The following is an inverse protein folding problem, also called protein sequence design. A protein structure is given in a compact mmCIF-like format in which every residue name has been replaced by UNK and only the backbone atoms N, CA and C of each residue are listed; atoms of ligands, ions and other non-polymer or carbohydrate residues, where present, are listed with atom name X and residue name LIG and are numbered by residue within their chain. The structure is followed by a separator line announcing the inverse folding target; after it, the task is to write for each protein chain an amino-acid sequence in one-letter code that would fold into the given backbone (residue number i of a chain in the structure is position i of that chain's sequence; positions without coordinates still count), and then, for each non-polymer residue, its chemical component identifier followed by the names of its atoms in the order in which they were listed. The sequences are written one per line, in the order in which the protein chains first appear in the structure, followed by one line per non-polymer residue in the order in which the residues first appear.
data_IF_943186876936
#
_entry.id   IF_943186876936
#
_cell.length_a   1.000
_cell.length_b   1.000
_cell.length_c   1.000
_cell.angle_alpha   90.00
_cell.angle_beta   90.00
_cell.angle_gamma   90.00
#
_symmetry.space_group_name_H-M   'P 1'
#
loop_
_entity.id
_entity.type
_entity.pdbx_description
1 polymer ?
#
# COMPACT_ATOMS: atom_id res chain seq x y z
N UNK A 1 -75.43 -13.49 -25.41
CA UNK A 1 -74.23 -14.52 -25.55
C UNK A 1 -73.17 -13.78 -25.92
N UNK A 2 -72.50 -13.57 -25.01
CA UNK A 2 -71.21 -12.42 -24.70
C UNK A 2 -70.22 -12.34 -25.72
N UNK A 3 -69.62 -11.04 -25.80
CA UNK A 3 -68.13 -10.18 -26.69
C UNK A 3 -67.55 -9.91 -25.39
N UNK A 4 -66.54 -11.04 -25.12
CA UNK A 4 -65.15 -10.90 -24.62
C UNK A 4 -64.40 -10.28 -24.89
N UNK A 5 -64.12 -9.21 -25.01
CA UNK A 5 -62.65 -7.92 -24.98
C UNK A 5 -61.89 -8.16 -24.86
N UNK A 6 -61.02 -9.11 -24.93
CA UNK A 6 -59.30 -9.51 -24.83
C UNK A 6 -58.74 -8.28 -24.91
N UNK A 7 -58.16 -7.24 -23.66
CA UNK A 7 -57.35 -6.65 -23.32
C UNK A 7 -56.10 -6.91 -23.74
N UNK A 8 -55.31 -6.96 -24.97
CA UNK A 8 -54.30 -7.12 -25.12
C UNK A 8 -53.34 -5.67 -24.37
N UNK A 9 -52.89 -6.20 -23.17
CA UNK A 9 -51.78 -5.28 -22.39
C UNK A 9 -50.43 -5.95 -22.54
N UNK A 10 -49.77 -6.87 -23.30
CA UNK A 10 -48.53 -7.76 -23.68
C UNK A 10 -47.55 -6.77 -23.58
N UNK A 11 -47.13 -5.81 -24.57
CA UNK A 11 -46.44 -5.01 -25.05
C UNK A 11 -45.01 -4.74 -23.84
N UNK A 12 -46.17 -3.54 -23.06
CA UNK A 12 -45.36 -2.86 -21.89
C UNK A 12 -44.58 -3.64 -20.84
N UNK A 13 -45.55 -4.70 -20.72
CA UNK A 13 -44.94 -5.88 -19.56
C UNK A 13 -43.65 -6.73 -19.86
N UNK A 14 -43.35 -6.54 -21.38
CA UNK A 14 -42.45 -7.46 -21.71
C UNK A 14 -41.07 -6.42 -21.99
N UNK A 15 -41.56 -5.08 -22.39
CA UNK A 15 -40.28 -4.35 -21.87
C UNK A 15 -39.46 -4.26 -20.60
N UNK A 16 -40.99 -3.83 -20.11
CA UNK A 16 -39.93 -3.89 -18.52
C UNK A 16 -39.50 -5.34 -17.80
N UNK A 17 -39.99 -6.49 -18.51
CA UNK A 17 -39.24 -7.59 -18.13
C UNK A 17 -37.90 -7.48 -18.61
N UNK A 18 -37.98 -7.36 -19.97
CA UNK A 18 -36.35 -7.41 -20.55
C UNK A 18 -36.06 -6.09 -20.06
N UNK A 19 -35.80 -5.13 -19.68
CA UNK A 19 -35.45 -3.66 -18.50
C UNK A 19 -34.46 -4.54 -17.44
N UNK A 20 -35.30 -5.08 -16.90
CA UNK A 20 -35.02 -5.71 -15.19
C UNK A 20 -34.17 -6.69 -16.00
N UNK A 21 -34.61 -7.75 -16.79
CA UNK A 21 -33.44 -8.56 -16.97
C UNK A 21 -31.68 -8.34 -17.47
N UNK A 22 -31.80 -7.10 -17.84
CA UNK A 22 -30.69 -6.21 -18.74
C UNK A 22 -29.82 -5.83 -17.25
N UNK A 23 -30.24 -5.14 -16.50
CA UNK A 23 -30.18 -4.49 -15.38
C UNK A 23 -29.26 -5.71 -14.66
N UNK A 24 -30.28 -7.12 -14.30
CA UNK A 24 -29.78 -7.77 -13.68
C UNK A 24 -28.59 -8.62 -14.33
N UNK A 25 -28.56 -8.94 -15.28
CA UNK A 25 -27.11 -9.78 -15.95
C UNK A 25 -25.96 -8.47 -16.07
N UNK A 26 -26.37 -7.06 -16.23
CA UNK A 26 -25.04 -5.93 -16.34
C UNK A 26 -24.86 -6.18 -14.48
N UNK A 27 -25.41 -6.26 -13.34
CA UNK A 27 -25.19 -6.59 -12.05
C UNK A 27 -24.20 -7.51 -11.69
N UNK A 28 -24.81 -8.47 -12.06
CA UNK A 28 -24.25 -9.96 -11.80
C UNK A 28 -23.15 -9.61 -12.70
N UNK A 29 -22.65 -9.24 -13.82
CA UNK A 29 -21.17 -9.48 -15.05
C UNK A 29 -20.17 -8.28 -14.29
N UNK A 30 -20.80 -7.51 -13.33
CA UNK A 30 -19.76 -6.71 -12.49
C UNK A 30 -19.43 -7.42 -11.40
N UNK A 31 -20.39 -8.06 -10.64
CA UNK A 31 -20.30 -8.51 -9.58
C UNK A 31 -19.59 -9.76 -9.64
N UNK A 32 -19.68 -10.51 -11.10
CA UNK A 32 -18.80 -11.65 -10.94
C UNK A 32 -17.08 -11.21 -11.56
N UNK A 33 -17.25 -10.05 -12.26
CA UNK A 33 -15.84 -9.38 -12.68
C UNK A 33 -15.00 -8.88 -11.48
N UNK A 34 -15.56 -8.31 -10.33
CA UNK A 34 -14.92 -7.61 -8.97
C UNK A 34 -15.01 -9.02 -8.09
N UNK A 35 -15.98 -10.10 -8.49
CA UNK A 35 -15.73 -11.16 -7.50
C UNK A 35 -14.28 -11.92 -7.86
N UNK A 36 -14.28 -12.13 -8.80
CA UNK A 36 -12.93 -13.04 -9.82
C UNK A 36 -11.55 -11.82 -9.21
N UNK A 37 -11.58 -10.75 -9.57
CA UNK A 37 -10.16 -9.80 -9.27
C UNK A 37 -10.15 -9.98 -7.83
N UNK A 38 -10.80 -9.72 -6.99
CA UNK A 38 -10.71 -9.82 -5.16
C UNK A 38 -10.16 -11.34 -4.63
N UNK A 39 -10.87 -12.27 -5.22
CA UNK A 39 -10.11 -13.32 -5.21
C UNK A 39 -8.70 -13.43 -5.64
N UNK A 40 -7.79 -13.30 -6.86
CA UNK A 40 -6.88 -13.28 -7.24
C UNK A 40 -5.98 -12.25 -6.67
N UNK A 41 -6.48 -10.73 -6.17
CA UNK A 41 -5.61 -10.01 -5.28
C UNK A 41 -5.41 -10.66 -4.03
N UNK A 42 -6.12 -11.17 -3.62
CA UNK A 42 -6.08 -12.10 -1.59
C UNK A 42 -5.23 -13.39 -2.41
N UNK A 43 -4.64 -13.59 -3.23
CA UNK A 43 -3.93 -14.81 -3.38
C UNK A 43 -2.78 -13.69 -2.99
N UNK A 44 -1.93 -12.75 -3.64
CA UNK A 44 -1.25 -12.15 -4.06
C UNK A 44 -0.72 -11.62 -2.66
N UNK A 45 -2.01 -10.73 -1.64
CA UNK A 45 -1.84 -10.18 -0.18
C UNK A 45 -1.79 -11.23 0.23
N UNK A 46 -2.15 -12.24 0.38
CA UNK A 46 -1.89 -13.84 1.45
C UNK A 46 -0.22 -13.77 1.38
N UNK A 47 0.28 -13.86 0.09
CA UNK A 47 1.62 -14.04 0.27
C UNK A 47 2.84 -12.91 0.77
N UNK A 48 2.07 -11.82 0.49
CA UNK A 48 3.13 -10.24 0.97
C UNK A 48 2.68 -10.58 2.65
N UNK A 49 1.62 -10.41 3.14
CA UNK A 49 1.39 -10.80 4.59
C UNK A 49 2.13 -11.79 4.97
N UNK A 50 2.34 -13.01 4.81
CA UNK A 50 3.09 -14.23 4.77
C UNK A 50 4.67 -13.49 5.09
N UNK A 51 4.96 -12.80 4.13
CA UNK A 51 6.72 -12.14 3.88
C UNK A 51 6.88 -11.34 5.24
N UNK A 52 5.58 -10.51 5.42
CA UNK A 52 5.53 -9.67 6.58
C UNK A 52 5.91 -9.59 7.58
N UNK A 53 4.42 -10.87 7.91
CA UNK A 53 4.42 -11.38 9.30
C UNK A 53 6.04 -12.13 9.87
N UNK A 54 6.48 -13.14 8.92
CA UNK A 54 7.82 -13.91 9.30
C UNK A 54 9.25 -12.93 8.83
N UNK A 55 8.72 -11.38 8.65
CA UNK A 55 10.28 -10.85 8.54
C UNK A 55 11.24 -11.27 7.50
N UNK A 56 10.98 -11.61 6.22
CA UNK A 56 11.71 -12.46 5.49
C UNK A 56 11.52 -12.04 3.86
N UNK A 57 12.07 -12.11 3.21
CA UNK A 57 12.20 -12.07 1.80
C UNK A 57 11.48 -13.14 1.16
N UNK A 58 10.71 -13.11 0.19
CA UNK A 58 10.11 -14.21 -0.78
C UNK A 58 11.21 -14.79 -1.42
N UNK A 59 11.02 -15.90 -2.22
CA UNK A 59 11.70 -16.76 -3.02
C UNK A 59 11.80 -16.04 -4.09
N UNK A 60 12.27 -16.42 -5.69
CA UNK A 60 11.99 -16.20 -6.81
C UNK A 60 10.30 -16.73 -7.15
N UNK A 61 9.99 -17.88 -6.67
CA UNK A 61 8.57 -18.87 -7.01
C UNK A 61 7.36 -17.76 -6.44
N UNK A 62 7.98 -17.69 -5.33
CA UNK A 62 6.90 -16.93 -4.31
C UNK A 62 6.36 -15.90 -4.47
N UNK A 63 7.33 -14.86 -5.89
CA UNK A 63 7.41 -13.49 -5.80
C UNK A 63 6.30 -13.87 -7.57
N UNK A 64 7.00 -14.52 -8.64
CA UNK A 64 6.86 -14.62 -9.62
C UNK A 64 4.89 -14.70 -9.44
N UNK A 65 4.34 -15.90 -8.68
CA UNK A 65 3.12 -16.38 -8.02
C UNK A 65 2.68 -15.28 -7.99
N UNK A 66 3.08 -13.98 -6.77
CA UNK A 66 2.35 -13.11 -6.35
C UNK A 66 2.41 -11.97 -7.61
N UNK A 67 3.13 -11.92 -8.49
CA UNK A 67 3.07 -10.84 -9.79
C UNK A 67 2.08 -11.66 -10.22
N UNK A 68 1.92 -12.92 -10.79
CA UNK A 68 1.07 -13.29 -11.64
C UNK A 68 -0.28 -12.90 -11.11
N UNK A 69 -1.10 -13.48 -9.84
CA UNK A 69 -2.20 -13.21 -9.62
C UNK A 69 -2.56 -11.69 -9.09
N UNK A 70 -1.47 -11.19 -9.05
CA UNK A 70 -1.50 -9.57 -8.48
C UNK A 70 -1.81 -8.65 -10.61
N UNK A 71 -1.69 -9.13 -11.74
CA UNK A 71 -1.32 -9.08 -12.96
C UNK A 71 -3.01 -9.44 -12.77
N UNK A 72 -3.42 -10.83 -12.66
CA UNK A 72 -4.95 -11.29 -13.04
C UNK A 72 -5.97 -10.53 -12.25
N UNK A 73 -5.48 -10.09 -11.19
CA UNK A 73 -6.41 -9.16 -10.70
C UNK A 73 -6.65 -8.04 -11.45
N UNK A 74 -5.65 -7.63 -11.59
CA UNK A 74 -5.73 -5.95 -12.26
C UNK A 74 -6.01 -6.51 -13.94
N UNK A 75 -6.02 -7.40 -14.32
CA UNK A 75 -6.69 -7.36 -15.41
C UNK A 75 -8.28 -7.62 -15.40
N UNK A 76 -9.01 -8.17 -14.56
CA UNK A 76 -10.79 -7.78 -14.50
C UNK A 76 -10.83 -6.66 -13.92
N UNK A 77 -10.04 -6.29 -12.83
CA UNK A 77 -9.94 -4.42 -12.29
C UNK A 77 -8.57 -3.63 -12.26
N UNK A 78 -8.70 -3.30 -13.63
CA UNK A 78 -7.14 -2.37 -13.49
C UNK A 78 -7.52 -1.06 -13.30
N UNK A 79 -8.50 -0.45 -12.55
CA UNK A 79 -8.82 0.62 -12.31
C UNK A 79 -8.72 0.63 -10.63
N UNK A 80 -8.77 -0.51 -10.24
CA UNK A 80 -8.70 -0.77 -8.37
C UNK A 80 -7.21 -0.48 -8.12
N UNK A 81 -7.57 1.02 -7.35
CA UNK A 81 -6.61 1.21 -6.56
C UNK A 81 -5.54 0.51 -5.43
N UNK A 82 -6.26 -0.67 -4.85
CA UNK A 82 -6.04 -1.43 -3.72
C UNK A 82 -4.82 -2.48 -4.75
N UNK A 83 -5.43 -2.72 -5.69
CA UNK A 83 -4.35 -3.85 -6.61
C UNK A 83 -3.45 -3.00 -7.01
N UNK A 84 -3.29 -2.08 -7.73
CA UNK A 84 -1.91 -0.75 -8.10
C UNK A 84 -0.83 -1.30 -7.26
N UNK A 85 -1.93 -0.38 -5.59
CA UNK A 85 -0.58 -0.37 -4.82
C UNK A 85 0.11 -1.71 -3.92
N UNK A 86 -0.85 -2.69 -4.05
CA UNK A 86 -0.64 -4.59 -3.87
C UNK A 86 0.58 -4.59 -5.15
N UNK A 87 0.61 -4.37 -6.29
CA UNK A 87 1.56 -4.65 -7.18
C UNK A 87 2.96 -3.72 -6.76
N UNK A 88 2.75 -2.70 -6.31
CA UNK A 88 3.35 -1.59 -6.14
C UNK A 88 4.35 -2.51 -5.21
N UNK A 89 3.70 -3.21 -3.68
CA UNK A 89 4.07 -3.39 -2.69
C UNK A 89 5.28 -5.44 -3.23
N UNK A 90 4.67 -5.65 -3.87
CA UNK A 90 4.92 -6.72 -4.80
C UNK A 90 6.46 -6.45 -5.31
N UNK A 91 6.90 -5.12 -6.04
CA UNK A 91 7.72 -4.95 -6.79
C UNK A 91 8.73 -4.23 -5.48
N UNK A 92 8.48 -3.97 -4.66
CA UNK A 92 8.96 -3.71 -3.27
C UNK A 92 10.10 -4.75 -2.92
N UNK A 93 9.60 -5.96 -2.58
CA UNK A 93 9.92 -6.85 -2.48
C UNK A 93 10.66 -7.50 -3.46
N UNK A 94 10.58 -7.67 -4.48
CA UNK A 94 11.30 -7.87 -6.18
C UNK A 94 12.54 -7.14 -5.62
N UNK A 95 12.82 -6.22 -5.85
CA UNK A 95 13.49 -4.64 -5.60
C UNK A 95 14.49 -5.27 -4.37
N UNK A 96 13.97 -5.81 -3.44
CA UNK A 96 14.84 -6.09 -2.23
C UNK A 96 15.81 -6.95 -2.60
N UNK A 97 15.24 -8.03 -3.42
CA UNK A 97 16.01 -9.45 -4.05
C UNK A 97 17.42 -8.95 -4.77
N UNK A 98 17.25 -8.25 -5.45
CA UNK A 98 18.23 -6.96 -6.06
C UNK A 98 18.86 -6.38 -5.48
N UNK A 99 18.86 -6.20 -3.92
CA UNK A 99 19.33 -5.15 -3.30
C UNK A 99 21.21 -4.54 -4.08
N UNK A 100 21.47 -3.45 -3.70
CA UNK A 100 22.47 -2.95 -4.69
C UNK A 100 22.94 -3.13 -6.02
N UNK A 101 21.88 -3.94 -6.66
CA UNK A 101 22.08 -4.39 -8.01
C UNK A 101 21.33 -2.83 -8.98
N UNK A 102 22.18 -3.08 -10.38
CA UNK A 102 21.33 -1.77 -11.34
C UNK A 102 19.91 -2.27 -11.37
N UNK A 103 19.11 -3.40 -11.36
CA UNK A 103 17.68 -3.88 -11.23
C UNK A 103 17.00 -2.80 -9.80
N UNK A 104 17.63 -2.64 -8.95
CA UNK A 104 17.31 -2.60 -7.72
C UNK A 104 16.28 -0.81 -8.05
N UNK A 105 17.15 -0.34 -8.77
CA UNK A 105 16.51 1.45 -8.59
C UNK A 105 15.21 1.36 -9.93
N UNK A 106 15.31 0.45 -11.14
CA UNK A 106 14.17 0.68 -12.14
C UNK A 106 13.19 0.02 -11.24
N UNK A 107 13.33 -1.38 -10.36
CA UNK A 107 11.86 -1.47 -10.26
C UNK A 107 11.02 -0.80 -8.96
N UNK A 108 12.19 0.15 -8.11
CA UNK A 108 11.52 0.51 -6.90
C UNK A 108 10.83 2.21 -7.98
N UNK A 109 11.78 2.30 -8.86
CA UNK A 109 10.85 3.50 -9.59
C UNK A 109 9.65 2.94 -10.49
N UNK A 110 9.66 1.82 -10.68
CA UNK A 110 8.20 1.32 -11.34
C UNK A 110 6.96 1.21 -9.92
N UNK A 111 7.68 1.07 -8.97
CA UNK A 111 7.12 0.91 -7.58
C UNK A 111 6.34 2.24 -7.41
N UNK A 112 7.33 3.38 -7.48
CA UNK A 112 7.21 4.98 -7.12
C UNK A 112 5.79 5.02 -8.39
N UNK A 113 6.00 4.79 -9.60
CA UNK A 113 4.73 4.94 -10.22
C UNK A 113 3.68 4.67 -10.02
N UNK A 114 3.22 3.20 -9.39
CA UNK A 114 2.41 2.63 -9.34
C UNK A 114 1.31 3.23 -7.95
N UNK A 115 2.52 3.87 -6.62
CA UNK A 115 1.98 4.30 -5.68
C UNK A 115 1.41 5.90 -5.91
N UNK A 116 1.99 6.19 -6.67
CA UNK A 116 1.00 7.62 -7.43
C UNK A 116 0.04 7.66 -8.01
N UNK A 117 -0.13 6.56 -9.00
CA UNK A 117 -0.97 5.97 -9.63
C UNK A 117 -2.73 5.62 -9.02
N UNK A 118 -1.90 5.08 -7.46
CA UNK A 118 -3.28 4.63 -6.51
C UNK A 118 -3.80 6.31 -6.20
N UNK A 119 -2.73 7.20 -5.60
CA UNK A 119 -2.94 7.83 -4.97
C UNK A 119 -3.72 9.43 -5.93
N UNK A 120 -3.69 9.08 -7.01
CA UNK A 120 -4.60 9.70 -7.97
C UNK A 120 -6.10 9.29 -7.69
N UNK A 121 -6.52 8.56 -7.50
CA UNK A 121 -7.41 7.78 -6.99
C UNK A 121 -7.85 7.96 -5.77
N UNK A 122 -7.22 7.79 -4.50
CA UNK A 122 -7.31 7.61 -2.86
C UNK A 122 -6.21 8.60 -2.46
N UNK A 123 -6.28 10.11 -2.67
CA UNK A 123 -4.90 11.41 -1.90
C UNK A 123 -5.38 11.21 -0.51
N UNK A 124 -6.47 10.54 0.28
CA UNK A 124 -6.70 10.60 1.56
C UNK A 124 -6.07 9.43 2.05
N UNK A 125 -5.03 8.86 1.37
CA UNK A 125 -4.89 7.19 2.05
C UNK A 125 -3.23 7.65 2.43
N UNK A 126 -2.94 7.03 4.17
CA UNK A 126 -1.79 7.44 4.54
C UNK A 126 -1.05 6.56 4.75
N UNK A 127 -1.20 5.46 4.08
CA UNK A 127 -0.66 4.05 3.96
C UNK A 127 0.45 4.04 2.78
N UNK A 128 -0.55 4.63 1.64
CA UNK A 128 0.29 5.03 0.19
C UNK A 128 1.13 6.04 0.14
N UNK A 129 1.11 6.88 0.54
CA UNK A 129 1.91 8.17 1.13
C UNK A 129 3.32 7.32 2.02
N UNK A 130 2.89 6.76 3.21
CA UNK A 130 3.90 6.32 3.16
C UNK A 130 5.23 5.63 2.71
N UNK A 131 4.22 4.42 1.60
CA UNK A 131 4.85 3.84 0.69
C UNK A 131 5.79 4.24 -0.13
N UNK A 132 4.74 5.26 -0.77
CA UNK A 132 5.39 6.54 -1.70
C UNK A 132 6.92 7.39 -0.84
N UNK A 133 7.17 7.23 -0.08
CA UNK A 133 8.13 8.28 1.08
C UNK A 133 8.86 6.77 0.43
N UNK A 134 8.78 5.53 1.50
CA UNK A 134 9.51 5.01 1.43
C UNK A 134 10.49 4.11 -0.24
N UNK A 135 9.65 4.45 -1.27
CA UNK A 135 9.86 3.86 -2.21
C UNK A 135 10.95 4.75 -3.11
N UNK A 136 10.68 6.20 -2.65
CA UNK A 136 11.45 7.12 -3.31
C UNK A 136 12.66 7.39 -2.50
N UNK A 137 12.60 7.07 -1.21
CA UNK A 137 13.95 6.64 -0.37
C UNK A 137 14.89 5.58 -1.07
N UNK A 138 14.16 4.31 -1.23
CA UNK A 138 14.90 3.54 -2.01
C UNK A 138 15.47 3.87 -3.57
N UNK A 139 14.73 4.38 -4.13
CA UNK A 139 14.92 5.14 -5.51
C UNK A 139 16.21 6.27 -5.29
N UNK A 140 16.17 7.14 -4.16
CA UNK A 140 17.31 8.02 -4.11
C UNK A 140 16.76 9.15 -4.64
N UNK A 141 15.57 9.47 -4.62
CA UNK A 141 14.59 10.65 -5.20
C UNK A 141 14.16 11.27 -3.72
N UNK A 142 15.23 12.36 -3.50
CA UNK A 142 14.75 13.03 -2.07
C UNK A 142 14.53 14.15 -2.69
N UNK A 143 13.78 14.10 -3.07
CA UNK A 143 12.89 15.28 -3.89
C UNK A 143 12.00 16.28 -2.95
N UNK A 144 10.89 17.17 -3.45
CA UNK A 144 9.46 17.88 -2.91
C UNK A 144 8.48 16.53 -2.65
N UNK A 145 8.51 15.42 -3.59
CA UNK A 145 7.49 14.76 -3.50
C UNK A 145 7.59 13.32 -2.48
N UNK A 146 8.96 13.61 -2.23
CA UNK A 146 9.22 12.63 -0.84
C UNK A 146 9.14 13.38 0.53
N UNK A 147 9.17 14.66 0.53
CA UNK A 147 9.20 15.66 1.56
C UNK A 147 7.63 15.39 1.95
N UNK A 148 6.31 15.76 0.45
CA UNK A 148 5.09 15.43 0.89
C UNK A 148 4.51 14.48 1.29
N UNK A 149 5.19 13.13 0.42
CA UNK A 149 4.52 12.23 0.87
C UNK A 149 5.16 11.71 2.45
N UNK A 150 5.57 12.09 3.06
CA UNK A 150 6.14 12.09 4.56
C UNK A 150 4.81 12.78 5.58
N UNK A 151 5.00 14.27 5.07
CA UNK A 151 4.20 15.20 5.64
C UNK A 151 2.44 14.62 5.41
N UNK A 152 2.02 14.06 4.33
CA UNK A 152 0.69 13.01 4.12
C UNK A 152 0.72 12.27 4.76
N UNK A 153 1.45 11.31 4.48
CA UNK A 153 1.76 10.38 5.73
C UNK A 153 1.77 10.03 7.04
N UNK A 154 2.36 11.18 7.97
CA UNK A 154 2.07 11.80 9.51
C UNK A 154 0.76 12.83 9.60
N UNK A 155 0.53 13.37 8.65
CA UNK A 155 -1.20 13.92 8.65
C UNK A 155 -2.32 13.21 8.81
N UNK A 156 -2.10 12.21 7.78
CA UNK A 156 -3.74 11.06 7.17
C UNK A 156 -3.79 10.47 8.13
N UNK A 157 -2.17 9.47 8.46
CA UNK A 157 -2.27 8.48 9.77
C UNK A 157 -1.32 8.64 10.76
N UNK A 158 -1.48 9.63 11.76
CA UNK A 158 -0.67 10.04 12.65
C UNK A 158 -0.71 9.01 13.76
N UNK A 159 -1.42 7.48 13.34
CA UNK A 159 -2.07 6.77 14.75
C UNK A 159 -1.88 5.14 14.29
N UNK A 160 -1.44 5.10 12.85
CA UNK A 160 -1.82 3.68 12.36
C UNK A 160 -0.13 3.37 12.37
N UNK A 161 -0.07 1.89 13.19
CA UNK A 161 1.17 1.35 13.19
C UNK A 161 2.08 1.00 12.08
N UNK A 162 1.34 0.50 11.07
CA UNK A 162 1.77 0.41 9.81
C UNK A 162 2.69 1.75 9.32
N UNK A 163 1.97 2.67 9.49
CA UNK A 163 2.60 4.27 8.68
C UNK A 163 3.89 3.97 10.01
N UNK A 164 3.65 4.26 10.94
CA UNK A 164 4.77 4.31 11.79
C UNK A 164 6.20 3.60 11.15
N UNK A 165 6.24 2.50 10.99
CA UNK A 165 6.91 1.61 10.60
C UNK A 165 7.45 2.23 9.03
N UNK A 166 6.34 2.07 8.31
CA UNK A 166 7.08 2.46 6.91
C UNK A 166 8.10 3.90 6.81
N UNK A 167 7.20 5.28 7.65
CA UNK A 167 8.06 6.51 7.62
C UNK A 167 9.24 6.61 8.64
N UNK A 168 9.13 5.70 9.83
CA UNK A 168 10.46 5.65 10.02
C UNK A 168 11.74 5.20 9.22
N UNK A 169 11.18 4.19 8.83
CA UNK A 169 12.43 3.37 7.74
C UNK A 169 13.56 4.43 6.84
N UNK A 170 11.67 4.64 6.01
CA UNK A 170 11.94 5.89 5.09
C UNK A 170 12.84 7.41 5.18
N UNK A 171 12.46 7.41 6.41
CA UNK A 171 13.51 8.71 6.96
C UNK A 171 14.86 8.57 7.52
N UNK A 172 14.88 7.19 8.42
CA UNK A 172 16.25 6.63 8.43
C UNK A 172 16.98 6.65 7.49
N UNK A 173 16.46 5.76 6.22
CA UNK A 173 17.37 5.64 5.03
C UNK A 173 17.62 6.55 4.45
N UNK A 174 16.79 7.81 4.02
CA UNK A 174 17.04 9.50 3.79
C UNK A 174 17.79 10.33 4.43
N UNK A 175 18.09 9.63 6.05
CA UNK A 175 18.16 11.13 7.07
C UNK A 175 19.31 12.21 6.22
N UNK A 176 19.59 12.02 5.77
CA UNK A 176 20.90 12.99 5.70
C UNK A 176 20.48 14.21 4.31
N UNK A 177 19.56 13.75 4.03
CA UNK A 177 18.84 14.85 2.93
C UNK A 177 17.64 15.33 3.63
N UNK A 178 17.43 15.09 4.97
CA UNK A 178 16.11 15.41 5.32
C UNK A 178 16.56 16.63 6.09
N UNK A 179 15.72 18.35 5.84
CA UNK A 179 15.99 19.15 6.10
C UNK A 179 14.94 19.38 8.16
N UNK A 180 15.39 20.05 9.04
CA UNK A 180 15.00 19.74 10.06
C UNK A 180 13.96 19.84 10.63
N UNK A 181 12.88 20.07 9.88
CA UNK A 181 11.27 20.11 10.21
C UNK A 181 10.98 18.98 9.62
N UNK A 182 11.35 18.14 8.65
CA UNK A 182 11.01 16.55 7.89
C UNK A 182 12.07 16.07 9.30
N UNK A 183 13.22 16.03 9.36
CA UNK A 183 13.42 15.23 10.64
C UNK A 183 12.35 15.06 12.28
N UNK A 184 12.34 16.38 12.46
CA UNK A 184 11.06 16.27 13.58
C UNK A 184 10.16 15.27 13.02
N UNK A 185 9.68 15.57 12.46
CA UNK A 185 7.82 14.29 11.54
C UNK A 185 8.62 13.34 12.08
N UNK A 186 9.50 12.87 11.32
CA UNK A 186 10.21 11.30 11.58
C UNK A 186 10.65 11.12 12.90
N UNK A 187 11.12 11.51 13.94
CA UNK A 187 11.03 11.71 15.38
C UNK A 187 9.90 11.40 15.97
N UNK A 188 8.86 12.47 15.54
CA UNK A 188 8.08 12.15 16.37
C UNK A 188 7.22 11.11 15.54
N UNK A 189 7.60 10.64 14.45
CA UNK A 189 6.42 9.10 13.76
C UNK A 189 7.06 7.99 15.04
N UNK A 190 8.91 7.75 15.22
CA UNK A 190 9.46 6.96 15.36
C UNK A 190 8.98 6.98 17.12
N UNK A 191 8.79 8.22 17.40
CA UNK A 191 8.25 7.91 19.04
C UNK A 191 7.03 7.67 19.70
N UNK A 192 5.71 8.01 18.07
CA UNK A 192 4.80 7.59 18.69
C UNK A 192 4.71 6.08 18.04
N UNK A 193 5.56 5.06 17.28
CA UNK A 193 5.65 4.08 16.89
C UNK A 193 6.01 2.90 18.03
N UNK A 194 7.26 3.77 18.97
CA UNK A 194 8.01 2.93 19.97
C UNK A 194 6.58 2.19 21.24
N UNK A 195 5.41 3.05 20.86
CA UNK A 195 4.37 2.48 22.03
C UNK A 195 3.31 1.10 21.51
N UNK A 196 3.50 1.22 20.05
CA UNK A 196 2.79 0.30 19.01
C UNK A 196 3.56 -0.46 18.94
N UNK A 197 4.29 -1.20 18.32
CA UNK A 197 6.10 -1.92 18.08
C UNK A 197 7.48 -1.57 18.07
N UNK A 198 7.88 -1.28 19.40
CA UNK A 198 8.98 -1.35 19.78
C UNK A 198 10.13 -2.06 19.12
N UNK A 199 9.48 -3.43 18.85
CA UNK A 199 10.57 -4.56 18.50
C UNK A 199 10.94 -4.82 17.15
N UNK A 200 9.48 -4.24 16.32
CA UNK A 200 9.86 -3.82 14.80
C UNK A 200 10.50 -2.41 14.61
N UNK A 201 10.36 -1.48 15.36
CA UNK A 201 11.46 -0.09 14.84
C UNK A 201 12.72 -0.43 15.46
N UNK A 202 13.23 -1.18 16.79
CA UNK A 202 14.63 -1.65 17.15
C UNK A 202 15.36 -2.15 15.83
N UNK A 203 14.77 -3.20 15.36
CA UNK A 203 15.25 -3.90 14.08
C UNK A 203 15.33 -3.20 13.01
N UNK A 204 14.61 -2.09 12.85
CA UNK A 204 14.77 -1.31 11.58
C UNK A 204 15.98 -0.30 12.06
N UNK A 205 15.87 0.23 13.45
CA UNK A 205 16.99 1.04 13.61
C UNK A 205 18.39 0.72 13.20
N UNK A 206 18.41 -0.34 13.94
CA UNK A 206 19.58 -1.05 14.13
C UNK A 206 20.10 -1.87 12.54
N UNK A 207 19.21 -2.42 12.12
CA UNK A 207 19.44 -2.80 10.23
C UNK A 207 20.23 -1.76 9.38
N UNK A 208 19.51 -0.32 9.45
CA UNK A 208 20.45 0.70 9.04
C UNK A 208 21.72 1.96 9.86
N UNK A 209 22.08 1.28 10.85
CA UNK A 209 22.89 1.85 11.84
C UNK A 209 22.67 3.33 12.16
N UNK A 210 21.31 3.41 12.27
CA UNK A 210 20.51 4.70 13.09
C UNK A 210 20.11 5.05 14.45
N UNK A 211 20.19 3.46 15.03
CA UNK A 211 19.62 3.80 16.76
C UNK A 211 19.99 5.36 17.25
N UNK A 212 21.40 5.37 17.22
CA UNK A 212 22.31 6.66 17.90
C UNK A 212 21.74 7.77 17.49
N UNK A 213 21.78 8.29 16.44
CA UNK A 213 21.39 9.24 16.19
C UNK A 213 19.58 9.78 16.09
N UNK A 214 18.95 8.90 15.86
CA UNK A 214 17.70 8.70 16.80
C UNK A 214 17.30 8.80 17.99
N UNK A 215 18.02 8.37 19.07
CA UNK A 215 18.40 8.18 20.18
C UNK A 215 18.26 9.98 20.53
N UNK A 216 19.82 10.61 19.73
CA UNK A 216 20.33 11.89 19.95
C UNK A 216 18.80 12.64 20.29
N UNK A 217 17.41 12.23 19.51
CA UNK A 217 16.73 13.41 19.20
C UNK A 217 15.29 13.15 20.04
N UNK A 218 15.37 11.82 20.33
CA UNK A 218 14.07 11.32 21.42
C UNK A 218 13.93 11.91 22.55
N UNK A 219 12.89 12.08 22.73
CA UNK A 219 12.54 12.46 24.24
C UNK A 219 12.76 11.50 25.36
N UNK A 220 13.05 11.87 26.77
CA UNK A 220 13.47 10.83 27.65
C UNK A 220 12.20 10.23 28.25
N UNK A 221 11.06 9.53 27.98
CA UNK A 221 10.38 8.93 28.41
C UNK A 221 10.64 7.03 28.28
N UNK A 222 9.83 6.42 29.22
CA UNK A 222 9.72 4.83 29.39
C UNK A 222 9.99 3.92 27.91
N UNK A 223 9.09 4.21 26.88
CA UNK A 223 9.91 3.55 25.97
C UNK A 223 11.32 4.13 25.13
N UNK A 224 11.30 5.32 25.20
CA UNK A 224 12.71 5.82 24.36
C UNK A 224 13.88 5.08 25.56
N UNK A 225 13.40 5.21 26.77
CA UNK A 225 14.81 4.69 27.50
C UNK A 225 14.70 3.24 27.29
N UNK A 226 13.75 2.23 26.96
CA UNK A 226 13.80 0.71 26.76
C UNK A 226 14.49 0.63 25.29
N UNK A 227 14.17 1.74 24.67
CA UNK A 227 14.90 1.45 23.31
C UNK A 227 15.80 1.81 23.31
N UNK A 228 16.54 2.78 23.44
CA UNK A 228 17.54 3.42 23.71
C UNK A 228 19.03 2.81 24.65
N UNK A 229 18.46 1.93 25.84
CA UNK A 229 19.55 1.47 26.15
C UNK A 229 20.16 2.42 27.50
N UNK A 230 19.20 3.37 27.73
CA UNK A 230 20.19 4.19 28.82
C UNK A 230 19.13 4.98 30.02
#
# INVERSE_FOLDING_TARGET
MGTSIILSRPRVSSLLALLVILLASWGIYHAARIGFADAAAYKAKYQVKGWTRDNRLPTEVELDYALEQISTAMAWEPGNPQHINLKADILIYKSLLHWQDEQFSAITHEAVLLYRQSLMRRPGWPYTWARLALAKAYSAEFDEIFIEAIDKAVKLGPWEPTVHLILAEAGIYGWTYLNNFTRQQIIDNVHRGLRFNQAALDKTAVRYQKKDILCAYLPNDKHTQEFCGW
#
